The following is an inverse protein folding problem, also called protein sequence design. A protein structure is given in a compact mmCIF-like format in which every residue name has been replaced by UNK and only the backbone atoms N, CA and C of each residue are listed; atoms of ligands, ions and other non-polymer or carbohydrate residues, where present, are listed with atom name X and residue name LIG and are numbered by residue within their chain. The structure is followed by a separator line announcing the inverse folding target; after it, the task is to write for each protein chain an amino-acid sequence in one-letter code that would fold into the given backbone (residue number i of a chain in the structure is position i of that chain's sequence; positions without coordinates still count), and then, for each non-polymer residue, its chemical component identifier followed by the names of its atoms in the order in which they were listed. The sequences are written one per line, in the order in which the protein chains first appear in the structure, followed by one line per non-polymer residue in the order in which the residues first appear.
data_IF_197004338891
#
_entry.id   IF_197004338891
#
_cell.length_a   1.000
_cell.length_b   1.000
_cell.length_c   1.000
_cell.angle_alpha   90.00
_cell.angle_beta   90.00
_cell.angle_gamma   90.00
#
_symmetry.space_group_name_H-M   'P 1'
#
loop_
_entity.id
_entity.type
_entity.pdbx_description
1 polymer ?
#
# COMPACT_ATOMS: atom_id res chain seq x y z
N UNK A 1 -64.16 27.53 -15.42
CA UNK A 1 -63.86 26.14 -16.16
C UNK A 1 -62.46 26.12 -16.86
N UNK A 2 -62.60 27.38 -17.80
CA UNK A 2 -60.83 27.71 -18.33
C UNK A 2 -59.76 27.79 -17.72
N UNK A 3 -59.99 27.94 -16.57
CA UNK A 3 -58.51 27.69 -15.19
C UNK A 3 -57.99 26.56 -15.36
N UNK A 4 -58.88 25.43 -14.74
CA UNK A 4 -58.55 23.73 -15.24
C UNK A 4 -57.96 23.46 -16.48
N UNK A 5 -58.70 23.69 -17.44
CA UNK A 5 -58.53 22.88 -18.62
C UNK A 5 -56.97 23.64 -19.24
N UNK A 6 -56.84 25.04 -19.00
CA UNK A 6 -54.97 25.58 -18.99
C UNK A 6 -54.07 24.33 -18.29
N UNK A 7 -54.34 24.42 -17.02
CA UNK A 7 -53.49 23.79 -15.82
C UNK A 7 -53.42 22.20 -16.44
N UNK A 8 -54.32 21.41 -17.24
CA UNK A 8 -53.79 20.15 -17.37
C UNK A 8 -53.03 20.39 -18.84
N UNK A 9 -53.44 20.90 -19.82
CA UNK A 9 -52.59 21.51 -21.09
C UNK A 9 -51.29 21.48 -20.89
N UNK A 10 -50.78 22.77 -19.76
CA UNK A 10 -49.83 22.96 -19.49
C UNK A 10 -48.80 22.02 -19.02
N UNK A 11 -49.13 21.08 -18.05
CA UNK A 11 -48.85 19.87 -17.37
C UNK A 11 -48.81 18.35 -18.53
N UNK A 12 -49.45 18.75 -19.62
CA UNK A 12 -49.11 17.86 -20.60
C UNK A 12 -47.95 18.43 -21.74
N UNK A 13 -47.88 19.33 -21.81
CA UNK A 13 -46.76 19.94 -22.76
C UNK A 13 -45.42 19.48 -21.73
N UNK A 14 -45.50 20.14 -20.59
CA UNK A 14 -44.35 19.83 -19.79
C UNK A 14 -43.56 18.51 -19.85
N UNK A 15 -44.64 17.55 -19.72
CA UNK A 15 -44.20 16.25 -19.29
C UNK A 15 -43.79 15.78 -20.51
N UNK A 16 -44.22 15.78 -21.59
CA UNK A 16 -43.97 15.82 -22.96
C UNK A 16 -42.40 16.28 -23.68
N UNK A 17 -42.16 17.78 -22.93
CA UNK A 17 -41.03 18.07 -23.27
C UNK A 17 -40.06 17.61 -22.45
N UNK A 18 -40.07 17.05 -21.00
CA UNK A 18 -39.54 16.59 -20.44
C UNK A 18 -39.34 15.03 -20.53
N UNK A 19 -39.75 14.19 -21.11
CA UNK A 19 -39.74 12.84 -21.95
C UNK A 19 -38.53 13.11 -23.18
N UNK A 20 -39.05 14.53 -23.85
CA UNK A 20 -38.24 14.64 -25.08
C UNK A 20 -36.86 14.90 -24.33
N UNK A 21 -36.59 15.94 -23.66
CA UNK A 21 -35.13 16.07 -23.17
C UNK A 21 -34.90 15.32 -22.00
N UNK A 22 -34.96 14.33 -21.80
CA UNK A 22 -34.62 13.28 -20.80
C UNK A 22 -33.99 12.00 -21.98
N UNK A 23 -34.40 11.77 -23.36
CA UNK A 23 -34.35 10.93 -24.30
C UNK A 23 -32.61 11.69 -25.07
N UNK A 24 -33.12 13.43 -25.35
CA UNK A 24 -32.52 13.87 -26.03
C UNK A 24 -30.57 13.43 -24.83
N UNK A 25 -31.03 13.96 -23.75
CA UNK A 25 -29.87 14.02 -22.71
C UNK A 25 -29.37 12.42 -23.07
N UNK A 26 -30.04 11.18 -23.12
CA UNK A 26 -29.60 10.06 -22.99
C UNK A 26 -29.12 9.87 -24.48
N UNK A 27 -29.49 10.41 -25.72
CA UNK A 27 -28.34 10.21 -26.83
C UNK A 27 -27.35 10.88 -26.74
N UNK A 28 -27.49 12.18 -26.05
CA UNK A 28 -26.26 13.27 -26.09
C UNK A 28 -25.05 12.19 -25.08
N UNK A 29 -25.26 11.67 -24.00
CA UNK A 29 -24.18 10.84 -23.06
C UNK A 29 -24.12 9.93 -23.49
N UNK A 30 -24.68 8.87 -24.57
CA UNK A 30 -24.41 7.75 -25.31
C UNK A 30 -23.26 8.00 -26.75
N UNK A 31 -23.52 9.04 -27.03
CA UNK A 31 -22.42 9.91 -27.73
C UNK A 31 -21.38 10.59 -27.69
N UNK A 32 -21.44 10.93 -26.28
CA UNK A 32 -19.96 11.71 -25.81
C UNK A 32 -19.42 10.39 -24.98
N UNK A 33 -20.34 9.61 -24.83
CA UNK A 33 -19.62 8.48 -23.55
C UNK A 33 -18.26 8.13 -24.50
N UNK A 34 -17.89 7.39 -25.10
CA UNK A 34 -16.70 6.72 -26.12
C UNK A 34 -15.75 7.83 -26.15
N UNK A 35 -15.97 9.15 -26.30
CA UNK A 35 -15.00 9.89 -25.69
C UNK A 35 -14.43 10.15 -24.66
N UNK A 36 -15.26 10.31 -24.09
CA UNK A 36 -15.18 10.65 -22.28
C UNK A 36 -14.27 9.35 -21.58
N UNK A 37 -15.33 8.16 -22.40
CA UNK A 37 -14.06 6.89 -21.51
C UNK A 37 -12.82 6.67 -22.36
N UNK A 38 -12.55 6.91 -23.36
CA UNK A 38 -11.76 7.42 -24.44
C UNK A 38 -10.04 8.14 -23.66
N UNK A 39 -10.48 9.21 -23.64
CA UNK A 39 -10.11 10.26 -22.15
C UNK A 39 -9.82 9.78 -21.44
N UNK A 40 -10.48 9.73 -20.27
CA UNK A 40 -10.03 8.52 -18.76
C UNK A 40 -9.77 7.57 -19.22
N UNK A 41 -9.41 6.53 -20.12
CA UNK A 41 -8.52 5.31 -19.99
C UNK A 41 -7.07 5.83 -20.67
N UNK A 42 -7.27 7.02 -21.61
CA UNK A 42 -5.36 7.30 -21.77
C UNK A 42 -4.85 8.18 -20.45
N UNK A 43 -5.72 8.61 -19.72
CA UNK A 43 -5.12 9.22 -18.41
C UNK A 43 -4.80 7.97 -17.47
N UNK A 44 -5.85 6.95 -17.18
CA UNK A 44 -5.26 5.62 -16.73
C UNK A 44 -4.37 5.11 -16.70
N UNK A 45 -3.94 4.40 -18.07
CA UNK A 45 -3.01 4.39 -18.70
C UNK A 45 -1.53 4.75 -18.39
N UNK A 46 -1.36 6.48 -19.04
CA UNK A 46 -0.51 7.07 -18.16
C UNK A 46 -0.13 7.53 -16.51
N UNK A 47 -1.04 6.98 -15.96
CA UNK A 47 -1.09 6.69 -14.44
C UNK A 47 -0.58 5.84 -14.34
N UNK A 48 -1.13 4.70 -14.82
CA UNK A 48 -0.48 3.01 -14.53
C UNK A 48 0.70 2.99 -14.96
N UNK A 49 1.17 3.49 -16.18
CA UNK A 49 2.56 3.46 -16.39
C UNK A 49 3.86 4.44 -15.59
N UNK A 50 3.03 5.31 -15.08
CA UNK A 50 4.11 6.40 -13.92
C UNK A 50 4.32 5.69 -12.49
N UNK A 51 3.04 4.85 -12.10
CA UNK A 51 3.18 4.51 -11.00
C UNK A 51 3.64 3.02 -10.68
N UNK A 52 3.35 2.01 -11.98
CA UNK A 52 3.98 1.39 -12.54
C UNK A 52 5.89 0.72 -12.36
N UNK A 53 6.12 1.81 -13.39
CA UNK A 53 7.53 2.33 -13.37
C UNK A 53 8.38 2.73 -12.21
N UNK A 54 7.61 3.66 -11.27
CA UNK A 54 8.59 3.79 -10.15
C UNK A 54 8.03 3.20 -9.26
N UNK A 55 7.41 1.73 -9.19
CA UNK A 55 7.01 0.87 -8.28
C UNK A 55 6.28 0.86 -7.05
N UNK A 56 5.96 2.50 -6.84
CA UNK A 56 5.06 3.26 -6.05
C UNK A 56 4.00 2.44 -4.98
N UNK A 57 3.47 1.65 -5.47
CA UNK A 57 2.29 1.10 -5.10
C UNK A 57 2.52 -0.36 -5.66
N UNK A 58 1.87 -1.42 -4.90
CA UNK A 58 1.30 -3.05 -4.87
C UNK A 58 0.42 -3.30 -5.90
N UNK A 59 0.86 -3.91 -7.07
CA UNK A 59 -0.71 -4.50 -7.91
C UNK A 59 -1.66 -3.99 -7.71
N UNK A 60 -2.17 -4.89 -6.51
CA UNK A 60 -3.62 -4.67 -5.88
C UNK A 60 -4.32 -3.78 -5.76
N UNK A 61 -3.18 -1.99 -5.29
CA UNK A 61 -3.82 -1.17 -4.96
C UNK A 61 -3.73 0.12 -6.17
N UNK A 62 -2.72 -0.41 -7.01
CA UNK A 62 -2.74 0.32 -8.52
C UNK A 62 -3.50 0.00 -9.20
N UNK A 63 -4.20 -1.00 -9.44
CA UNK A 63 -5.64 -1.97 -10.10
C UNK A 63 -6.99 -0.81 -9.45
N UNK A 64 -7.25 -0.59 -8.36
CA UNK A 64 -8.37 0.16 -7.44
C UNK A 64 -7.73 1.73 -7.97
N UNK A 65 -6.54 1.81 -7.85
CA UNK A 65 -6.47 3.71 -7.90
C UNK A 65 -7.11 4.29 -9.80
N UNK A 66 -6.72 3.13 -10.33
CA UNK A 66 -7.01 3.39 -11.90
C UNK A 66 -8.45 3.10 -12.35
N UNK A 67 -8.90 1.89 -12.00
CA UNK A 67 -10.42 2.08 -11.87
C UNK A 67 -11.22 3.05 -10.88
N UNK A 68 -11.14 3.67 -10.06
CA UNK A 68 -11.47 4.34 -9.01
C UNK A 68 -11.40 6.12 -9.85
N UNK A 69 -10.16 6.13 -10.43
CA UNK A 69 -9.39 7.67 -11.22
C UNK A 69 -10.53 7.66 -12.57
N UNK A 70 -10.60 6.35 -13.28
CA UNK A 70 -11.38 6.35 -14.79
C UNK A 70 -12.89 6.37 -14.54
N UNK A 71 -13.19 5.88 -13.02
CA UNK A 71 -14.98 6.39 -12.95
C UNK A 71 -15.02 7.45 -12.52
N UNK A 72 -14.20 7.88 -11.50
CA UNK A 72 -14.53 9.49 -11.17
C UNK A 72 -13.99 10.27 -12.73
N UNK A 73 -13.36 10.05 -13.46
CA UNK A 73 -13.43 11.35 -14.53
C UNK A 73 -14.68 11.07 -15.37
N UNK A 74 -14.93 9.17 -15.64
CA UNK A 74 -16.29 9.78 -16.32
C UNK A 74 -17.47 9.74 -16.06
N UNK A 75 -17.67 9.79 -14.70
CA UNK A 75 -18.96 10.36 -13.64
C UNK A 75 -18.60 12.11 -13.87
N UNK A 76 -17.81 12.20 -13.30
CA UNK A 76 -17.81 14.00 -13.93
C UNK A 76 -18.12 14.62 -15.22
N UNK A 77 -17.55 13.75 -16.12
CA UNK A 77 -17.46 14.52 -17.68
C UNK A 77 -18.65 13.99 -17.98
N UNK A 78 -19.18 12.66 -17.99
CA UNK A 78 -20.56 12.26 -18.24
C UNK A 78 -21.67 13.13 -18.00
N UNK A 79 -21.41 13.33 -16.61
CA UNK A 79 -22.38 13.99 -15.70
C UNK A 79 -22.55 15.41 -15.67
N UNK A 80 -21.50 15.96 -15.98
CA UNK A 80 -20.90 17.76 -16.48
C UNK A 80 -22.24 18.01 -17.70
N UNK A 81 -22.27 17.00 -18.59
CA UNK A 81 -22.69 17.20 -19.58
C UNK A 81 -24.60 17.31 -19.71
N UNK A 82 -24.75 16.00 -18.28
CA UNK A 82 -26.10 15.82 -18.44
C UNK A 82 -26.73 16.63 -17.27
N UNK A 83 -26.02 17.34 -17.11
CA UNK A 83 -26.68 18.43 -15.62
C UNK A 83 -26.72 19.83 -16.24
N UNK A 84 -26.46 20.33 -17.60
CA UNK A 84 -26.40 21.49 -18.20
C UNK A 84 -27.37 21.46 -19.65
N UNK A 85 -28.06 20.88 -19.28
CA UNK A 85 -29.58 20.60 -19.83
C UNK A 85 -30.19 22.00 -20.21
N UNK A 86 -30.75 22.54 -21.60
CA UNK A 86 -31.59 23.56 -22.08
C UNK A 86 -32.58 23.16 -21.49
N UNK A 87 -33.22 24.26 -20.71
CA UNK A 87 -34.41 23.83 -19.65
C UNK A 87 -35.38 24.84 -20.40
N UNK A 88 -36.94 24.41 -20.87
CA UNK A 88 -37.65 25.55 -20.84
C UNK A 88 -37.60 25.83 -22.33
N UNK A 89 -37.71 26.97 -22.59
CA UNK A 89 -38.03 27.58 -23.48
C UNK A 89 -36.76 27.21 -24.49
N UNK A 90 -35.48 27.04 -24.49
CA UNK A 90 -34.82 27.14 -25.11
C UNK A 90 -34.51 25.29 -25.57
N UNK A 91 -34.81 24.35 -24.82
CA UNK A 91 -35.53 23.30 -25.30
C UNK A 91 -36.10 23.16 -26.10
N UNK A 92 -37.52 23.89 -25.76
CA UNK A 92 -39.09 23.95 -27.06
C UNK A 92 -38.08 24.28 -28.24
N UNK A 93 -37.80 25.38 -28.94
CA UNK A 93 -37.07 25.77 -29.45
C UNK A 93 -36.01 25.01 -30.39
N UNK A 94 -35.08 24.32 -29.97
CA UNK A 94 -34.37 23.35 -30.07
C UNK A 94 -35.04 22.01 -30.76
N UNK A 95 -36.23 21.78 -29.94
CA UNK A 95 -37.19 20.81 -30.43
C UNK A 95 -38.19 21.29 -32.07
N UNK A 96 -38.27 22.21 -31.65
CA UNK A 96 -39.64 22.64 -32.85
C UNK A 96 -38.41 22.66 -34.03
N UNK A 97 -37.30 23.30 -33.94
CA UNK A 97 -36.42 22.94 -35.10
C UNK A 97 -35.89 21.61 -35.50
N UNK A 98 -35.37 20.54 -34.63
CA UNK A 98 -35.41 19.41 -34.81
C UNK A 98 -36.34 18.19 -34.84
N UNK A 99 -37.59 18.37 -34.70
CA UNK A 99 -38.96 17.83 -35.03
C UNK A 99 -40.12 18.47 -36.22
N UNK A 100 -39.02 20.01 -36.99
CA UNK A 100 -40.04 21.04 -38.05
C UNK A 100 -41.49 21.10 -37.10
N UNK A 101 -41.56 21.56 -36.00
CA UNK A 101 -42.90 21.90 -35.55
C UNK A 101 -42.98 23.65 -35.75
N UNK A 102 -42.17 24.47 -36.63
CA UNK A 102 -42.57 25.41 -36.85
C UNK A 102 -42.70 26.44 -35.87
N UNK A 103 -41.73 26.34 -34.79
CA UNK A 103 -42.20 27.43 -33.54
C UNK A 103 -43.34 26.95 -32.10
N UNK A 104 -44.31 26.18 -32.82
CA UNK A 104 -45.15 25.31 -31.67
C UNK A 104 -45.37 25.22 -30.57
N UNK A 105 -44.16 24.99 -30.03
CA UNK A 105 -43.72 24.40 -28.76
C UNK A 105 -43.38 25.75 -28.53
N UNK A 106 -42.64 26.31 -28.58
CA UNK A 106 -41.68 27.30 -28.30
C UNK A 106 -43.04 28.53 -27.69
N UNK A 107 -43.84 29.02 -28.93
CA UNK A 107 -45.24 29.86 -29.22
C UNK A 107 -45.87 29.12 -27.36
N UNK A 108 -46.65 27.83 -27.99
CA UNK A 108 -47.44 27.16 -26.92
C UNK A 108 -46.93 27.69 -25.30
N UNK A 109 -45.53 28.07 -25.18
CA UNK A 109 -44.74 28.09 -23.85
C UNK A 109 -44.91 29.36 -23.53
N UNK A 110 -44.69 30.14 -24.56
CA UNK A 110 -44.28 31.46 -24.71
C UNK A 110 -46.16 31.93 -24.27
N UNK A 111 -46.79 31.80 -24.70
CA UNK A 111 -48.58 31.97 -24.52
C UNK A 111 -48.80 31.49 -22.89
N UNK A 112 -48.50 30.59 -22.65
CA UNK A 112 -48.80 30.01 -21.11
C UNK A 112 -47.78 31.02 -20.11
N UNK A 113 -46.81 31.26 -20.25
CA UNK A 113 -46.02 32.42 -19.66
C UNK A 113 -46.40 34.02 -19.49
N UNK A 114 -47.33 34.57 -20.58
CA UNK A 114 -48.28 35.41 -20.53
C UNK A 114 -47.27 36.45 -21.63
N UNK A 115 -46.19 36.06 -22.02
CA UNK A 115 -45.15 36.55 -23.44
C UNK A 115 -45.73 37.13 -24.19
N UNK A 116 -46.88 36.32 -24.89
CA UNK A 116 -47.67 36.83 -25.80
C UNK A 116 -49.12 36.59 -25.18
N UNK A 117 -49.75 37.89 -25.33
CA UNK A 117 -51.16 38.25 -25.21
C UNK A 117 -52.52 37.98 -26.55
N UNK A 118 -52.70 37.21 -26.15
CA UNK A 118 -54.24 37.02 -26.95
C UNK A 118 -55.76 36.35 -26.50
N UNK A 119 -56.94 36.54 -27.53
CA UNK A 119 -57.71 36.25 -27.39
C UNK A 119 -57.86 34.74 -26.20
N UNK A 120 -57.83 34.32 -24.74
CA UNK A 120 -58.57 33.28 -24.23
C UNK A 120 -58.38 31.58 -25.43
N UNK A 121 -59.89 32.14 -26.55
CA UNK A 121 -60.21 31.35 -26.80
C UNK A 121 -59.35 31.13 -28.55
N UNK A 122 -58.55 31.45 -28.62
CA UNK A 122 -57.30 31.32 -29.60
C UNK A 122 -56.38 30.61 -28.95
N UNK A 123 -55.72 31.05 -27.04
CA UNK A 123 -54.53 30.47 -26.92
C UNK A 123 -55.32 28.62 -26.22
N UNK A 124 -56.61 28.70 -26.15
CA UNK A 124 -57.04 27.07 -25.61
C UNK A 124 -56.36 26.70 -27.35
N UNK A 125 -57.08 27.34 -28.03
CA UNK A 125 -56.80 26.48 -29.83
C UNK A 125 -55.58 25.69 -30.30
N UNK A 126 -54.90 27.16 -29.68
CA UNK A 126 -53.23 26.80 -30.05
C UNK A 126 -52.39 25.21 -29.13
N UNK A 127 -53.13 26.08 -27.79
CA UNK A 127 -52.31 24.72 -26.71
C UNK A 127 -53.21 23.61 -27.08
N UNK A 128 -53.95 22.67 -27.34
CA UNK A 128 -54.72 21.54 -27.80
C UNK A 128 -53.89 21.52 -29.54
N UNK A 129 -54.02 22.36 -30.39
CA UNK A 129 -53.38 21.79 -31.47
C UNK A 129 -51.70 21.61 -31.28
N UNK A 130 -51.13 22.29 -30.87
CA UNK A 130 -49.66 22.10 -30.56
C UNK A 130 -49.75 20.41 -29.40
N UNK A 131 -50.24 20.12 -28.55
CA UNK A 131 -50.66 19.27 -27.71
C UNK A 131 -50.50 17.98 -28.56
N UNK A 132 -51.83 18.21 -29.38
CA UNK A 132 -52.33 16.31 -30.63
C UNK A 132 -50.85 16.62 -31.51
N UNK A 133 -50.33 17.82 -32.13
CA UNK A 133 -49.43 17.48 -33.12
C UNK A 133 -47.64 16.96 -31.71
N UNK A 134 -47.59 17.09 -30.63
CA UNK A 134 -46.58 16.35 -29.88
C UNK A 134 -47.07 15.04 -29.57
N UNK A 135 -48.12 14.50 -29.50
CA UNK A 135 -48.51 13.32 -29.26
C UNK A 135 -48.46 12.45 -30.43
N UNK A 136 -48.45 13.26 -31.71
CA UNK A 136 -48.21 12.22 -33.20
C UNK A 136 -46.43 11.97 -33.25
N UNK A 137 -45.61 13.38 -32.66
CA UNK A 137 -44.27 12.72 -33.17
C UNK A 137 -43.97 11.89 -32.44
N UNK A 138 -42.85 10.08 -32.72
CA UNK A 138 -42.66 9.67 -32.15
C UNK A 138 -40.50 9.78 -31.81
N UNK A 139 -40.28 10.58 -30.52
CA UNK A 139 -39.15 10.91 -30.08
C UNK A 139 -38.02 9.75 -30.55
N UNK A 140 -38.20 8.64 -31.32
CA UNK A 140 -37.11 7.64 -31.19
C UNK A 140 -36.82 7.45 -33.08
N UNK A 141 -37.48 7.86 -33.78
CA UNK A 141 -37.70 8.07 -34.96
C UNK A 141 -36.74 9.44 -35.52
N UNK A 142 -37.24 10.41 -34.82
CA UNK A 142 -36.66 11.74 -34.51
C UNK A 142 -34.80 12.23 -34.42
N UNK A 143 -34.75 11.63 -33.17
CA UNK A 143 -33.43 10.81 -32.39
C UNK A 143 -33.00 9.96 -32.62
N UNK A 144 -31.91 9.81 -33.96
CA UNK A 144 -31.54 8.82 -34.10
C UNK A 144 -29.87 8.43 -33.50
N UNK A 145 -29.38 7.32 -33.06
CA UNK A 145 -28.45 7.78 -32.01
C UNK A 145 -27.89 6.70 -33.02
N UNK A 146 -26.63 7.75 -33.74
CA UNK A 146 -25.73 7.49 -34.45
C UNK A 146 -24.44 6.85 -33.51
N UNK A 147 -24.50 5.69 -33.34
CA UNK A 147 -23.40 4.99 -32.59
C UNK A 147 -21.97 4.90 -34.12
N UNK A 148 -20.96 5.57 -33.43
CA UNK A 148 -19.59 5.85 -34.34
C UNK A 148 -18.99 4.36 -34.21
N UNK A 149 -19.32 3.26 -34.58
CA UNK A 149 -18.00 1.98 -34.17
C UNK A 149 -17.08 2.23 -33.89
N UNK A 150 -16.13 2.98 -34.99
CA UNK A 150 -14.97 3.02 -34.71
C UNK A 150 -14.41 3.74 -33.87
N UNK A 151 -15.22 4.29 -33.04
CA UNK A 151 -15.25 5.22 -31.47
C UNK A 151 -15.00 3.90 -30.44
N UNK A 152 -16.04 3.39 -30.57
CA UNK A 152 -15.68 1.80 -29.92
C UNK A 152 -14.77 1.02 -29.79
N UNK A 153 -14.34 0.71 -31.10
CA UNK A 153 -12.88 0.22 -31.51
C UNK A 153 -12.21 0.65 -30.70
N UNK A 154 -12.05 1.64 -30.54
CA UNK A 154 -10.77 2.61 -30.39
C UNK A 154 -10.52 2.42 -28.50
N UNK A 155 -12.04 2.53 -27.73
CA UNK A 155 -12.28 2.31 -26.45
C UNK A 155 -11.84 0.68 -25.97
N UNK A 156 -11.99 0.03 -26.87
CA UNK A 156 -11.69 -1.67 -26.37
C UNK A 156 -10.43 -1.68 -26.78
N UNK A 157 -9.46 -1.12 -27.67
CA UNK A 157 -8.12 -1.12 -27.62
C UNK A 157 -7.82 -0.53 -26.89
N UNK A 158 -7.78 0.77 -26.31
CA UNK A 158 -7.58 1.16 -25.20
C UNK A 158 -7.56 0.58 -23.92
N UNK A 159 -8.51 -0.39 -23.63
CA UNK A 159 -8.82 -1.12 -22.73
C UNK A 159 -7.88 -2.25 -22.42
N UNK A 160 -7.70 -2.94 -23.99
CA UNK A 160 -6.92 -4.02 -23.91
C UNK A 160 -5.59 -3.50 -23.28
N UNK A 161 -5.27 -2.38 -24.19
CA UNK A 161 -3.57 -1.79 -23.93
C UNK A 161 -3.50 -1.61 -22.27
N UNK A 162 -4.58 -0.99 -21.34
CA UNK A 162 -4.27 -0.83 -20.11
C UNK A 162 -4.22 -2.42 -19.32
N UNK A 163 -5.15 -3.22 -19.38
CA UNK A 163 -5.59 -4.74 -19.12
C UNK A 163 -3.70 -5.43 -19.55
N UNK A 164 -3.11 -5.04 -20.47
CA UNK A 164 -2.11 -5.64 -20.79
C UNK A 164 -0.46 -4.96 -19.94
N UNK A 165 -1.09 -3.53 -19.55
CA UNK A 165 0.10 -3.11 -18.92
C UNK A 165 -0.40 -3.54 -17.69
N UNK A 166 -1.40 -3.23 -16.90
CA UNK A 166 -1.28 -4.02 -15.74
C UNK A 166 -1.00 -5.05 -15.17
N UNK A 167 -1.20 -5.71 -16.12
CA UNK A 167 -1.10 -7.13 -16.56
C UNK A 167 0.88 -7.38 -16.13
N UNK A 168 1.32 -6.33 -17.38
CA UNK A 168 2.76 -6.66 -17.70
C UNK A 168 3.55 -5.77 -15.94
N UNK A 169 2.86 -5.05 -15.44
CA UNK A 169 3.44 -4.72 -14.30
C UNK A 169 3.02 -5.37 -12.68
N UNK A 170 2.09 -6.44 -13.10
CA UNK A 170 1.58 -7.16 -12.17
C UNK A 170 2.17 -8.71 -11.79
N UNK A 171 2.86 -9.30 -12.85
CA UNK A 171 3.77 -9.99 -13.35
C UNK A 171 4.88 -9.70 -13.41
N UNK A 172 5.57 -8.53 -13.65
CA UNK A 172 7.12 -8.32 -13.28
C UNK A 172 7.45 -8.66 -11.27
N UNK A 173 6.08 -7.38 -11.32
CA UNK A 173 6.13 -7.87 -9.43
C UNK A 173 6.35 -8.62 -9.05
N UNK A 174 5.77 -9.46 -9.66
CA UNK A 174 5.71 -10.93 -9.18
C UNK A 174 6.79 -11.80 -9.20
N UNK A 175 7.72 -11.52 -10.38
CA UNK A 175 8.89 -12.10 -10.30
C UNK A 175 9.84 -11.60 -10.31
N UNK A 176 10.12 -10.13 -9.46
CA UNK A 176 11.03 -9.95 -8.92
C UNK A 176 10.75 -10.22 -6.99
N UNK A 177 9.67 -9.94 -6.60
CA UNK A 177 9.90 -10.94 -5.20
C UNK A 177 10.38 -11.89 -5.43
N UNK A 178 9.61 -13.08 -6.61
CA UNK A 178 10.15 -14.48 -6.52
C UNK A 178 11.96 -14.55 -6.26
N UNK A 179 12.42 -14.01 -7.61
CA UNK A 179 13.60 -13.63 -7.90
C UNK A 179 14.06 -13.25 -6.29
N UNK A 180 13.84 -12.05 -5.49
CA UNK A 180 14.62 -11.62 -4.34
C UNK A 180 14.03 -12.67 -2.94
N UNK A 181 13.74 -13.43 -2.93
CA UNK A 181 13.37 -14.54 -2.04
C UNK A 181 13.95 -15.55 -2.62
N UNK A 182 14.85 -15.74 -3.44
CA UNK A 182 15.96 -17.28 -3.49
C UNK A 182 17.36 -16.22 -2.84
N UNK A 183 17.81 -15.14 -3.61
CA UNK A 183 18.89 -14.68 -3.11
C UNK A 183 18.73 -14.68 -1.60
N UNK A 184 17.33 -14.07 -0.79
CA UNK A 184 17.89 -14.33 0.57
C UNK A 184 17.80 -15.16 1.22
N UNK A 185 16.84 -16.14 0.46
CA UNK A 185 17.15 -17.96 0.85
C UNK A 185 18.14 -18.08 0.71
N UNK A 186 18.78 -18.23 0.13
CA UNK A 186 20.54 -18.78 -0.25
C UNK A 186 21.39 -18.16 0.38
N UNK A 187 21.56 -17.04 0.95
CA UNK A 187 22.58 -15.94 1.79
C UNK A 187 21.54 -16.34 3.24
N UNK A 188 20.72 -16.95 4.10
CA UNK A 188 20.07 -17.43 4.96
C UNK A 188 20.74 -18.81 5.01
N UNK A 189 20.89 -19.58 4.09
CA UNK A 189 21.03 -20.83 3.87
C UNK A 189 22.75 -20.91 4.13
N UNK A 190 23.45 -19.72 3.78
CA UNK A 190 24.96 -19.55 3.73
C UNK A 190 25.31 -18.97 4.93
N UNK A 191 24.47 -18.50 5.53
CA UNK A 191 24.97 -18.23 6.62
C UNK A 191 24.83 -19.16 8.07
N UNK A 192 23.81 -19.59 7.73
CA UNK A 192 23.10 -20.87 8.35
C UNK A 192 24.61 -22.35 8.12
N UNK A 193 24.73 -22.32 7.13
CA UNK A 193 26.02 -23.32 7.04
C UNK A 193 27.33 -22.82 8.05
N UNK A 194 27.68 -21.82 7.55
CA UNK A 194 28.39 -21.34 8.66
C UNK A 194 28.51 -21.20 10.07
N UNK A 195 27.74 -20.84 10.76
CA UNK A 195 27.36 -21.07 11.88
C UNK A 195 27.80 -22.44 11.92
N UNK A 196 27.12 -23.48 11.47
CA UNK A 196 27.38 -25.15 12.26
C UNK A 196 28.96 -25.38 11.63
N UNK A 197 29.31 -24.26 10.85
CA UNK A 197 30.80 -24.96 10.53
C UNK A 197 31.51 -24.45 11.87
N UNK A 198 31.06 -22.73 12.39
CA UNK A 198 32.04 -22.50 13.61
C UNK A 198 31.55 -23.96 14.49
N UNK A 199 30.31 -24.21 14.89
CA UNK A 199 30.17 -25.04 16.31
C UNK A 199 31.00 -26.18 16.17
N UNK A 200 31.15 -26.43 14.54
CA UNK A 200 31.70 -27.93 14.57
C UNK A 200 33.20 -27.55 14.94
N UNK A 201 34.22 -26.42 14.19
CA UNK A 201 35.32 -26.16 14.70
C UNK A 201 35.20 -26.21 16.60
N UNK A 202 34.48 -24.80 17.10
CA UNK A 202 34.28 -24.86 18.61
C UNK A 202 34.69 -25.88 19.42
N UNK A 203 32.97 -27.25 18.79
CA UNK A 203 33.15 -28.43 19.62
C UNK A 203 34.79 -29.01 19.73
N UNK A 204 35.63 -28.82 19.05
CA UNK A 204 36.62 -30.09 18.80
C UNK A 204 37.87 -29.29 18.85
N UNK A 205 37.99 -27.66 19.32
CA UNK A 205 38.99 -27.14 19.93
C UNK A 205 39.17 -27.34 21.38
N UNK A 206 40.63 -28.02 21.99
CA UNK A 206 41.32 -28.52 22.65
C UNK A 206 41.99 -27.15 23.40
N UNK A 207 41.94 -26.07 22.68
CA UNK A 207 42.13 -24.46 23.16
C UNK A 207 41.55 -24.05 24.44
N UNK A 208 40.09 -24.61 24.07
CA UNK A 208 39.11 -23.87 25.33
C UNK A 208 38.67 -25.13 26.47
N UNK A 209 38.44 -23.80 27.39
CA UNK A 209 38.09 -25.22 28.57
C UNK A 209 36.84 -25.91 28.35
N UNK A 210 36.42 -26.96 28.78
CA UNK A 210 34.93 -27.63 29.05
C UNK A 210 33.55 -26.56 29.22
N UNK A 211 34.08 -25.71 30.01
CA UNK A 211 32.74 -24.65 30.58
C UNK A 211 32.77 -23.74 28.97
N UNK A 212 33.74 -22.90 29.22
CA UNK A 212 34.02 -21.87 27.57
C UNK A 212 33.19 -22.49 26.54
N UNK A 213 33.65 -24.16 26.44
CA UNK A 213 32.82 -24.54 24.66
C UNK A 213 31.95 -24.16 25.24
N UNK A 214 30.95 -25.30 26.49
CA UNK A 214 30.06 -25.41 26.55
C UNK A 214 29.12 -24.05 26.19
N UNK A 215 29.16 -22.90 26.67
CA UNK A 215 28.67 -21.40 27.06
C UNK A 215 28.48 -21.01 25.37
N UNK A 216 29.53 -20.90 24.52
CA UNK A 216 29.68 -20.88 23.82
C UNK A 216 28.63 -21.97 22.61
N UNK A 217 28.92 -22.53 22.71
CA UNK A 217 27.72 -24.00 21.57
C UNK A 217 26.29 -23.45 22.12
N UNK A 218 26.19 -23.43 23.26
CA UNK A 218 24.56 -23.20 23.84
C UNK A 218 24.18 -21.65 22.96
N UNK A 219 25.17 -20.35 22.92
CA UNK A 219 24.92 -19.66 22.01
C UNK A 219 24.89 -19.38 20.68
N UNK A 220 25.56 -20.23 20.08
CA UNK A 220 25.56 -21.10 18.81
C UNK A 220 24.36 -21.72 17.96
N UNK A 221 23.75 -22.91 19.46
CA UNK A 221 22.97 -23.25 19.06
C UNK A 221 21.70 -22.70 19.42
N UNK A 222 20.95 -21.78 19.70
CA UNK A 222 19.93 -20.60 20.18
C UNK A 222 19.98 -20.01 18.57
N UNK A 223 20.93 -19.43 18.21
CA UNK A 223 21.35 -18.32 17.18
C UNK A 223 20.94 -19.19 15.89
N UNK A 224 21.65 -20.68 16.20
CA UNK A 224 20.95 -21.52 14.88
C UNK A 224 19.31 -21.92 14.69
N UNK A 225 19.06 -22.27 15.58
CA UNK A 225 17.60 -22.64 16.11
C UNK A 225 16.74 -20.82 15.36
N UNK A 226 16.86 -20.09 16.03
CA UNK A 226 16.61 -18.82 15.72
C UNK A 226 16.33 -18.60 14.11
N UNK A 227 17.76 -19.03 13.33
CA UNK A 227 18.01 -18.59 12.36
C UNK A 227 17.04 -20.14 11.24
N UNK A 228 16.70 -20.76 11.74
CA UNK A 228 16.03 -21.90 11.05
C UNK A 228 14.62 -22.06 11.43
N UNK A 229 14.37 -20.72 11.98
CA UNK A 229 12.40 -20.13 11.90
C UNK A 229 11.77 -20.38 10.48
N UNK A 230 10.50 -21.18 10.47
CA UNK A 230 10.24 -20.94 8.95
C UNK A 230 9.51 -19.65 8.47
N UNK A 231 9.58 -18.75 9.53
CA UNK A 231 8.93 -17.30 8.88
C UNK A 231 10.00 -15.89 9.20
N UNK A 232 11.53 -16.66 9.16
CA UNK A 232 12.41 -15.71 9.59
C UNK A 232 12.69 -14.69 8.15
N UNK A 233 12.31 -13.15 8.37
CA UNK A 233 12.83 -12.10 7.17
C UNK A 233 14.23 -11.53 7.22
N UNK A 234 14.53 -11.22 5.94
CA UNK A 234 15.55 -10.88 5.33
C UNK A 234 16.08 -9.93 6.50
N UNK A 235 15.75 -8.99 7.36
CA UNK A 235 15.24 -8.13 8.32
C UNK A 235 15.84 -8.75 10.01
N UNK A 236 14.90 -9.39 9.76
CA UNK A 236 15.30 -10.37 11.30
C UNK A 236 16.77 -11.03 11.01
N UNK A 237 16.93 -11.95 9.89
CA UNK A 237 18.16 -13.04 9.86
C UNK A 237 19.45 -11.80 10.20
N UNK A 238 19.49 -10.30 9.60
CA UNK A 238 20.39 -9.68 9.90
C UNK A 238 20.45 -9.01 11.06
N UNK A 239 19.62 -8.76 11.82
CA UNK A 239 19.52 -8.25 13.42
C UNK A 239 19.85 -9.44 14.01
N UNK A 240 19.75 -10.82 13.87
CA UNK A 240 20.18 -12.14 14.94
C UNK A 240 21.39 -12.38 14.16
N UNK A 241 21.78 -11.55 13.22
CA UNK A 241 23.28 -11.88 12.79
C UNK A 241 24.44 -11.15 13.50
N UNK A 242 23.68 -10.41 13.44
CA UNK A 242 24.61 -8.90 14.10
C UNK A 242 24.22 -8.96 15.91
N UNK A 243 23.57 -9.46 16.47
CA UNK A 243 23.30 -10.15 17.94
C UNK A 243 24.70 -10.90 18.33
N UNK A 244 24.32 -12.30 17.59
CA UNK A 244 24.91 -13.16 17.38
C UNK A 244 27.01 -12.77 17.41
N UNK A 245 27.15 -11.65 16.80
CA UNK A 245 28.35 -10.75 16.75
C UNK A 245 29.01 -9.93 17.82
N UNK A 246 27.84 -9.81 18.20
CA UNK A 246 27.93 -8.78 19.65
C UNK A 246 28.33 -9.70 20.85
N UNK A 247 27.26 -10.81 20.79
CA UNK A 247 27.86 -11.20 21.96
C UNK A 247 28.91 -12.66 22.08
N UNK A 248 29.20 -13.46 20.91
CA UNK A 248 30.82 -14.12 20.41
C UNK A 248 31.70 -12.53 21.09
N UNK A 249 31.71 -11.55 20.47
CA UNK A 249 33.16 -10.42 21.26
C UNK A 249 32.29 -9.90 22.57
N UNK A 250 31.14 -10.13 22.84
CA UNK A 250 31.41 -10.01 24.68
C UNK A 250 31.97 -11.42 25.24
N UNK A 251 31.52 -12.48 24.72
CA UNK A 251 32.32 -13.37 25.29
C UNK A 251 33.62 -13.58 25.62
N UNK A 252 34.21 -13.09 24.13
CA UNK A 252 35.80 -13.45 24.16
C UNK A 252 36.07 -12.22 24.31
N UNK A 253 35.47 -11.35 24.88
CA UNK A 253 36.42 -10.07 25.99
C UNK A 253 36.54 -10.39 27.28
N UNK A 254 35.38 -11.45 28.05
CA UNK A 254 35.13 -11.51 29.06
C UNK A 254 36.25 -12.79 29.07
N UNK A 255 36.33 -13.93 28.46
CA UNK A 255 37.77 -15.08 28.93
C UNK A 255 39.25 -14.21 28.41
N UNK A 256 38.77 -13.17 27.54
CA UNK A 256 40.49 -12.47 27.46
C UNK A 256 40.70 -11.68 29.17
N UNK A 257 39.69 -11.40 29.78
CA UNK A 257 39.57 -10.40 30.83
C UNK A 257 39.98 -11.88 32.04
N UNK A 258 39.63 -13.07 31.91
CA UNK A 258 40.14 -13.77 33.10
C UNK A 258 41.15 -13.93 33.16
N UNK A 259 41.28 -14.75 31.42
CA UNK A 259 43.10 -14.66 31.39
C UNK A 259 43.82 -14.35 31.78
N UNK A 260 43.68 -12.87 31.29
CA UNK A 260 44.64 -11.88 32.10
C UNK A 260 44.73 -11.56 33.38
N UNK A 261 43.37 -11.87 34.45
CA UNK A 261 43.47 -11.64 35.82
C UNK A 261 44.07 -13.20 36.46
N UNK A 262 43.81 -14.49 35.73
CA UNK A 262 44.36 -15.37 36.00
C UNK A 262 46.31 -15.08 36.05
N UNK A 263 46.54 -14.58 34.89
CA UNK A 263 47.88 -14.51 34.18
C UNK A 263 48.89 -13.28 35.88
N UNK A 264 47.73 -12.54 36.12
CA UNK A 264 48.39 -10.93 36.86
C UNK A 264 48.59 -12.06 38.37
N UNK A 265 47.58 -12.97 38.73
CA UNK A 265 47.56 -13.61 40.00
C UNK A 265 49.03 -14.94 40.35
N UNK A 266 48.86 -15.60 39.31
CA UNK A 266 50.29 -15.95 38.69
C UNK A 266 51.49 -15.12 39.35
N UNK A 267 51.48 -14.30 38.37
CA UNK A 267 52.12 -13.25 38.53
C UNK A 267 52.88 -12.89 39.88
N UNK A 268 52.03 -12.35 40.91
CA UNK A 268 51.59 -12.27 42.15
C UNK A 268 51.91 -13.31 43.42
N UNK A 269 51.26 -14.16 42.77
CA UNK A 269 51.89 -15.78 43.94
C UNK A 269 53.32 -15.86 43.09
N UNK A 270 54.18 -16.18 41.92
CA UNK A 270 55.45 -16.10 41.98
C UNK A 270 56.42 -15.13 42.80
N UNK A 271 55.86 -13.80 42.21
CA UNK A 271 56.61 -12.28 42.68
C UNK A 271 56.37 -12.59 45.10
N UNK A 272 55.51 -13.18 45.15
CA UNK A 272 55.38 -13.77 46.83
C UNK A 272 56.22 -14.53 46.99
N UNK A 273 56.26 -15.85 46.14
CA UNK A 273 57.30 -17.38 46.59
C UNK A 273 58.70 -17.26 46.31
N UNK A 274 59.06 -15.95 45.34
CA UNK A 274 60.41 -15.49 45.40
C UNK A 274 61.15 -15.45 46.45
N UNK A 275 61.06 -14.05 47.74
CA UNK A 275 61.28 -13.86 48.63
C UNK A 275 61.42 -15.19 49.91
N UNK A 276 60.75 -16.30 49.64
CA UNK A 276 60.65 -17.57 50.46
C UNK A 276 61.52 -18.24 50.20
N UNK A 277 62.28 -18.14 48.53
CA UNK A 277 63.58 -19.32 48.13
C UNK A 277 64.68 -18.64 48.37
N UNK A 278 65.19 -17.88 49.23
CA UNK A 278 66.33 -17.21 49.08
C UNK A 278 66.59 -16.67 50.36
N UNK A 279 66.03 -17.66 52.13
CA UNK A 279 65.82 -17.83 53.44
C UNK A 279 66.68 -18.39 53.26
N UNK A 280 67.94 -18.36 54.36
CA UNK A 280 68.98 -19.50 54.47
C UNK A 280 68.33 -19.73 56.08
N UNK A 281 68.33 -21.09 56.34
CA UNK A 281 68.11 -22.14 57.21
C UNK A 281 68.51 -22.15 58.17
N UNK A 282 68.35 -20.76 58.86
CA UNK A 282 68.86 -19.82 60.03
C UNK A 282 67.31 -20.25 60.62
N UNK A 283 67.50 -20.16 62.04
CA UNK A 283 66.70 -19.96 63.10
C UNK A 283 65.69 -19.37 63.65
N UNK A 284 65.68 -18.50 62.58
CA UNK A 284 64.40 -17.49 62.67
C UNK A 284 63.38 -17.54 61.59
N UNK A 285 63.40 -18.84 60.95
CA UNK A 285 62.03 -19.62 60.13
C UNK A 285 60.95 -19.66 61.15
N UNK A 286 62.03 -20.76 62.34
CA UNK A 286 60.75 -21.21 63.16
C UNK A 286 60.20 -20.34 63.81
N UNK A 287 60.17 -18.92 64.13
CA UNK A 287 59.55 -17.82 65.30
C UNK A 287 58.77 -17.24 63.62
N UNK A 288 58.81 -17.10 62.88
CA UNK A 288 58.00 -16.78 61.91
C UNK A 288 57.08 -17.29 61.54
N UNK A 289 56.91 -18.74 61.70
CA UNK A 289 55.96 -19.81 60.93
C UNK A 289 55.44 -19.90 62.24
N UNK A 290 55.71 -19.45 63.40
CA UNK A 290 54.87 -19.54 64.67
C UNK A 290 54.07 -17.67 64.55
N UNK A 291 54.64 -16.89 63.96
CA UNK A 291 53.79 -15.09 64.14
C UNK A 291 52.97 -15.29 62.92
N UNK A 292 53.18 -16.54 61.86
CA UNK A 292 52.25 -16.32 60.90
C UNK A 292 51.22 -17.65 61.54
N UNK A 293 50.93 -18.73 61.95
CA UNK A 293 50.32 -19.62 62.31
C UNK A 293 49.18 -18.54 63.31
N UNK A 294 49.66 -17.43 64.11
CA UNK A 294 48.85 -16.90 64.87
C UNK A 294 48.32 -15.89 64.48
N UNK A 295 48.49 -15.38 63.00
CA UNK A 295 47.74 -14.25 62.62
C UNK A 295 47.04 -14.86 60.88
N UNK A 296 46.77 -16.49 60.73
CA UNK A 296 46.15 -16.84 60.09
C UNK A 296 44.71 -16.88 60.53
N UNK A 297 44.11 -16.76 62.02
CA UNK A 297 42.90 -17.05 62.29
C UNK A 297 42.10 -15.87 62.45
N UNK A 298 42.95 -14.44 62.29
CA UNK A 298 42.43 -13.24 61.91
C UNK A 298 42.07 -12.74 61.00
N UNK A 299 42.98 -13.28 59.64
CA UNK A 299 42.50 -13.19 58.13
C UNK A 299 41.20 -13.84 57.85
N UNK A 300 41.07 -15.00 58.62
CA UNK A 300 39.97 -15.73 58.16
C UNK A 300 38.49 -14.91 58.83
N UNK A 301 38.75 -14.16 59.77
CA UNK A 301 37.45 -13.76 60.78
C UNK A 301 36.94 -12.68 59.77
N UNK A 302 37.94 -12.03 58.59
CA UNK A 302 37.59 -10.55 58.33
C UNK A 302 37.07 -10.54 56.57
N UNK A 303 37.48 -11.97 56.32
CA UNK A 303 37.10 -12.53 54.71
C UNK A 303 35.57 -12.81 55.14
N UNK A 304 35.51 -13.75 56.46
CA UNK A 304 33.78 -13.89 56.53
C UNK A 304 32.91 -12.72 56.90
N UNK A 305 33.66 -11.74 57.33
CA UNK A 305 32.49 -10.26 57.35
C UNK A 305 32.90 -9.28 56.04
N UNK A 306 33.42 -9.14 54.70
CA UNK A 306 33.35 -8.57 53.66
C UNK A 306 32.25 -10.13 52.91
N UNK A 307 32.03 -11.37 53.16
CA UNK A 307 31.39 -11.78 52.42
C UNK A 307 29.65 -11.77 52.51
N UNK A 308 29.62 -11.44 53.84
CA UNK A 308 28.51 -10.83 54.28
C UNK A 308 27.47 -9.71 54.35
N UNK A 309 28.62 -8.66 53.40
CA UNK A 309 28.03 -7.85 52.99
C UNK A 309 27.92 -7.81 51.31
#
# INVERSE_FOLDING_TARGET
MTALTQSSALRELENTLRQWESRWRLVRVLRLLPRVLSGALIVGIITALVIGFMGLLPPATLIGVVVALITALTIILSGGVGLFGRQGLAAARYFDEAFGLQERMSTALELLQGDIHTTPELADFQLASTASLAREIDPRKELHVQVRWLEWVLVLALLMVLIATLFFFTLTYSLNRGAASETTRLAISAAQEDVRDITEEIATDSGLTDEEREALLETLEVSLDELQAEDLSSEDAFVEMSMLESDLRGQAEAIRDEVAQEAAAQDAASNALDPLADVPQDTQFDQQLADVADTLPELDAQQQEEAAN
#
